data_IF_818341007246
#
_entry.id   IF_818341007246
#
_cell.length_a   1.000
_cell.length_b   1.000
_cell.length_c   1.000
_cell.angle_alpha   90.00
_cell.angle_beta   90.00
_cell.angle_gamma   90.00
#
_symmetry.space_group_name_H-M   'P 1'
#
loop_
_entity.id
_entity.type
_entity.pdbx_description
1 polymer ?
#
# COMPACT_ATOMS: atom_id res chain seq x y z
N UNK A 1 -6.27 26.40 11.35
CA UNK A 1 -4.66 26.28 11.56
C UNK A 1 -3.98 25.59 10.72
N UNK A 2 -2.75 26.24 10.39
CA UNK A 2 -1.95 25.80 9.29
C UNK A 2 -0.98 24.61 10.03
N UNK A 3 -1.12 23.38 8.90
CA UNK A 3 0.22 22.37 10.14
C UNK A 3 1.11 22.77 10.04
N UNK A 4 1.44 23.14 11.05
CA UNK A 4 2.95 23.12 11.02
C UNK A 4 4.41 22.06 10.81
N UNK A 5 4.85 21.93 9.24
CA UNK A 5 5.90 21.10 8.88
C UNK A 5 7.36 20.94 9.06
N UNK A 6 7.53 19.56 10.26
CA UNK A 6 9.06 19.64 10.08
C UNK A 6 9.92 19.60 9.12
N UNK A 7 11.10 19.69 9.03
CA UNK A 7 12.14 19.46 8.49
C UNK A 7 12.63 18.10 9.04
N UNK A 8 12.76 16.97 8.70
CA UNK A 8 13.46 15.44 8.68
C UNK A 8 14.35 15.18 7.52
N UNK A 9 15.86 14.71 8.24
CA UNK A 9 16.43 13.91 7.46
C UNK A 9 16.30 12.13 7.68
N UNK A 10 16.33 11.72 6.70
CA UNK A 10 16.72 9.94 6.63
C UNK A 10 17.25 9.66 6.77
N UNK A 11 17.80 8.52 7.19
CA UNK A 11 19.36 7.77 6.95
C UNK A 11 19.85 7.16 5.82
N UNK A 12 19.09 7.69 4.58
CA UNK A 12 19.39 7.80 3.41
C UNK A 12 20.47 9.64 2.93
N UNK A 13 20.06 9.98 3.88
CA UNK A 13 20.32 11.60 3.49
C UNK A 13 19.39 12.31 2.91
N UNK A 14 18.37 11.89 2.97
CA UNK A 14 17.21 12.52 2.40
C UNK A 14 16.53 13.83 3.76
N UNK A 15 16.37 15.09 2.77
CA UNK A 15 15.82 16.54 3.27
C UNK A 15 13.90 15.95 3.27
N UNK A 16 13.12 15.65 3.77
CA UNK A 16 11.92 16.14 3.88
C UNK A 16 11.07 16.77 5.15
N UNK A 17 10.34 17.15 4.59
CA UNK A 17 9.17 17.86 5.10
C UNK A 17 7.49 17.24 5.41
N UNK A 18 7.59 17.11 6.68
CA UNK A 18 6.04 16.45 7.13
C UNK A 18 5.15 17.04 8.54
N UNK A 19 4.24 16.20 8.44
CA UNK A 19 3.27 17.43 9.43
C UNK A 19 2.62 15.93 10.00
N UNK A 20 2.58 14.53 9.80
CA UNK A 20 2.39 13.84 10.45
C UNK A 20 3.53 12.70 10.90
N UNK A 21 3.20 12.02 12.12
CA UNK A 21 4.40 11.61 12.75
C UNK A 21 5.14 10.34 12.23
N UNK A 22 4.83 9.66 11.00
CA UNK A 22 4.96 8.75 10.45
C UNK A 22 6.67 8.88 9.80
N UNK A 23 7.55 7.89 10.99
CA UNK A 23 8.86 8.17 10.79
C UNK A 23 9.60 7.86 9.22
N UNK A 24 8.85 7.38 8.11
CA UNK A 24 8.88 7.49 6.79
C UNK A 24 9.37 8.10 6.04
N UNK A 25 10.65 8.33 5.14
CA UNK A 25 10.83 8.88 4.28
C UNK A 25 10.30 9.10 2.90
N UNK A 26 9.28 10.16 2.28
CA UNK A 26 8.31 9.82 0.95
C UNK A 26 9.51 9.98 -0.12
N UNK A 27 10.61 10.00 -0.04
CA UNK A 27 11.46 9.98 -1.15
C UNK A 27 12.01 9.07 -1.42
N UNK A 28 12.46 8.40 0.32
CA UNK A 28 13.00 6.67 -0.14
C UNK A 28 11.84 5.74 -0.36
N UNK A 29 10.68 5.85 -0.13
CA UNK A 29 8.90 5.65 -0.57
C UNK A 29 8.85 5.46 -2.18
N UNK A 30 9.48 6.27 -2.61
CA UNK A 30 8.76 6.65 -4.26
C UNK A 30 9.61 5.81 -5.06
N UNK A 31 11.32 6.10 -4.24
CA UNK A 31 12.41 4.81 -5.18
C UNK A 31 12.55 3.60 -4.88
N UNK A 32 12.04 3.13 -3.52
CA UNK A 32 11.84 2.14 -3.29
C UNK A 32 10.39 0.96 -4.10
N UNK A 33 9.40 2.16 -4.49
CA UNK A 33 8.51 1.30 -5.25
C UNK A 33 8.54 0.48 -6.20
N UNK A 34 8.16 -0.94 -5.97
CA UNK A 34 8.52 -2.23 -7.04
C UNK A 34 8.09 -2.14 -8.17
N UNK A 35 8.38 -2.62 -8.85
CA UNK A 35 7.89 -2.52 -10.47
C UNK A 35 7.35 -3.43 -10.77
N UNK A 36 6.99 -4.27 -9.69
CA UNK A 36 5.81 -5.23 -9.64
C UNK A 36 4.50 -5.18 -9.89
N UNK A 37 3.71 -5.81 -11.01
CA UNK A 37 2.73 -5.26 -11.66
C UNK A 37 1.88 -4.77 -10.86
N UNK A 38 1.51 -5.18 -9.43
CA UNK A 38 0.02 -4.72 -8.77
C UNK A 38 0.50 -3.71 -7.68
N UNK A 39 1.36 -3.82 -7.40
CA UNK A 39 2.15 -3.15 -6.11
C UNK A 39 2.16 -1.42 -6.82
N UNK A 40 2.52 -1.54 -7.56
CA UNK A 40 3.35 0.02 -8.69
C UNK A 40 1.69 0.63 -8.49
N UNK A 41 0.45 0.20 -8.60
CA UNK A 41 -0.62 0.66 -8.46
C UNK A 41 -1.52 1.30 -7.40
N UNK A 42 -0.70 1.00 -6.09
CA UNK A 42 -1.09 1.26 -4.77
C UNK A 42 -0.34 2.08 -3.90
N UNK A 43 -1.36 3.23 -3.53
CA UNK A 43 -0.46 4.24 -2.56
C UNK A 43 0.35 3.37 -1.97
N UNK A 44 1.33 3.95 -1.08
CA UNK A 44 2.05 3.47 0.19
C UNK A 44 1.89 2.60 1.36
N UNK A 45 0.66 3.34 1.75
CA UNK A 45 -0.37 2.58 3.31
C UNK A 45 -0.66 1.49 2.65
N UNK A 46 -1.45 0.93 1.27
CA UNK A 46 -2.20 -0.07 0.76
C UNK A 46 -1.03 -1.26 0.46
N UNK A 47 0.01 -0.53 -0.09
CA UNK A 47 1.57 -1.22 -0.34
C UNK A 47 1.76 -2.54 1.09
N UNK A 48 2.21 -1.77 1.84
CA UNK A 48 2.60 -1.80 2.96
C UNK A 48 1.33 -2.99 4.14
N UNK A 49 0.44 -2.20 3.89
CA UNK A 49 -1.00 -3.20 4.70
C UNK A 49 -1.03 -4.63 3.70
N UNK A 50 -0.64 -4.55 2.54
CA UNK A 50 -0.29 -5.99 2.24
C UNK A 50 0.48 -6.86 2.32
N UNK A 51 1.64 -6.00 2.15
CA UNK A 51 2.84 -6.51 2.51
C UNK A 51 3.34 -7.26 4.08
N UNK A 52 2.77 -6.29 4.80
CA UNK A 52 2.87 -6.81 6.43
C UNK A 52 2.14 -8.00 6.84
N UNK A 53 1.30 -8.30 5.96
CA UNK A 53 0.19 -9.42 6.14
C UNK A 53 0.81 -10.60 5.08
N UNK A 54 1.99 -10.50 4.62
CA UNK A 54 2.60 -11.60 3.70
C UNK A 54 1.81 -11.56 2.37
N UNK A 55 1.07 -10.78 2.05
CA UNK A 55 0.07 -10.53 0.35
C UNK A 55 1.32 -10.04 -0.51
N UNK A 56 2.01 -10.81 -1.07
CA UNK A 56 3.46 -10.26 -2.06
C UNK A 56 2.68 -10.65 -3.33
N UNK A 57 1.80 -11.72 -3.69
CA UNK A 57 1.47 -12.02 -4.96
C UNK A 57 -0.06 -11.88 -5.51
N UNK A 58 -0.39 -12.03 -6.12
CA UNK A 58 -1.84 -11.71 -6.34
C UNK A 58 -2.90 -12.93 -6.37
N UNK A 59 -2.11 -14.42 -6.27
CA UNK A 59 -2.30 -15.42 -5.82
C UNK A 59 -2.75 -15.52 -4.31
N UNK A 60 -1.66 -14.77 -3.47
CA UNK A 60 -1.75 -14.66 -2.08
C UNK A 60 -2.91 -13.68 -2.28
N UNK A 61 -3.36 -13.00 -2.64
CA UNK A 61 -4.56 -12.21 -2.23
C UNK A 61 -5.59 -12.12 -2.67
N UNK A 62 -5.31 -13.27 -3.69
CA UNK A 62 -6.67 -14.44 -4.11
C UNK A 62 -7.60 -14.96 -3.10
N UNK A 63 -6.44 -15.54 -1.93
CA UNK A 63 -7.07 -16.35 -0.90
C UNK A 63 -7.58 -15.56 0.11
N UNK A 64 -8.03 -14.15 0.13
CA UNK A 64 -8.51 -13.27 0.86
C UNK A 64 -10.06 -12.98 0.20
N UNK A 65 -10.60 -12.60 1.32
CA UNK A 65 -11.85 -12.01 0.80
C UNK A 65 -11.56 -10.28 0.96
N UNK A 66 -12.91 -9.44 0.33
CA UNK A 66 -13.05 -7.93 0.18
C UNK A 66 -12.54 -7.82 1.60
N UNK A 67 -13.67 -7.97 2.25
CA UNK A 67 -13.71 -7.74 3.79
C UNK A 67 -12.72 -8.16 4.68
N UNK A 68 -11.65 -8.93 4.45
CA UNK A 68 -10.20 -9.61 5.26
C UNK A 68 -9.45 -8.35 4.98
N UNK A 69 -9.48 -8.35 3.37
CA UNK A 69 -8.21 -7.03 3.22
C UNK A 69 -8.71 -5.63 3.32
N UNK A 70 -10.19 -5.22 3.74
CA UNK A 70 -10.53 -4.25 4.38
C UNK A 70 -10.20 -3.62 5.85
N UNK A 71 -10.15 -4.73 6.37
CA UNK A 71 -9.83 -4.45 7.89
C UNK A 71 -8.25 -4.26 7.77
N UNK A 72 -7.57 -4.02 6.68
CA UNK A 72 -6.20 -3.96 6.99
C UNK A 72 -6.07 -2.56 7.46
N UNK A 73 -5.29 -2.28 7.99
CA UNK A 73 -4.74 -0.45 8.59
C UNK A 73 -3.90 0.11 7.18
N UNK A 74 -4.92 0.56 6.71
CA UNK A 74 -3.86 1.44 5.37
C UNK A 74 -4.41 1.35 4.10
N UNK A 75 -5.70 0.26 3.75
CA UNK A 75 -6.33 -0.17 2.80
C UNK A 75 -7.77 0.47 3.07
N UNK A 76 -8.32 1.64 2.11
CA UNK A 76 -9.02 2.72 1.58
C UNK A 76 -10.08 1.95 0.23
N UNK A 77 -11.47 2.09 0.90
CA UNK A 77 -12.29 2.09 -0.13
C UNK A 77 -11.94 2.30 -1.54
N UNK A 78 -11.20 3.25 -2.09
CA UNK A 78 -10.15 3.37 -3.29
C UNK A 78 -9.22 2.43 -3.55
N UNK A 79 -8.94 1.55 -2.98
CA UNK A 79 -7.82 0.75 -2.93
C UNK A 79 -8.74 -0.76 -3.93
N UNK A 80 -9.88 -0.77 -2.78
CA UNK A 80 -10.29 -2.76 -2.89
C UNK A 80 -10.38 -2.39 -5.37
N UNK A 81 -10.89 -1.56 -5.48
CA UNK A 81 -11.62 -1.40 -7.09
C UNK A 81 -9.79 -1.91 -7.60
N UNK A 82 -8.49 -1.15 -7.65
CA UNK A 82 -7.73 -1.54 -7.77
C UNK A 82 -6.82 -3.16 -7.98
N UNK A 83 -7.59 -3.75 -6.76
CA UNK A 83 -6.69 -4.86 -6.17
C UNK A 83 -7.40 -6.16 -6.98
N UNK A 84 -9.32 -5.41 -7.70
CA UNK A 84 -10.29 -6.32 -7.91
C UNK A 84 -10.15 -6.67 -9.52
N UNK A 85 -9.15 -5.01 -10.13
CA UNK A 85 -8.91 -5.05 -11.58
C UNK A 85 -7.52 -6.01 -11.36
N UNK A 86 -6.69 -5.68 -11.26
CA UNK A 86 -5.35 -6.33 -10.83
C UNK A 86 -5.72 -7.96 -10.49
N UNK A 87 -6.17 -8.72 -10.03
CA UNK A 87 -6.55 -9.81 -9.97
C UNK A 87 -7.72 -10.36 -11.25
N UNK A 88 -8.65 -9.87 -11.69
CA UNK A 88 -9.21 -9.88 -12.74
C UNK A 88 -8.42 -9.82 -14.32
N UNK A 89 -7.11 -9.18 -14.37
CA UNK A 89 -6.19 -9.00 -15.25
C UNK A 89 -5.27 -10.46 -15.44
N UNK A 90 -5.08 -11.12 -13.73
CA UNK A 90 -4.64 -11.57 -14.04
C UNK A 90 -5.22 -13.34 -13.73
N UNK A 91 -6.69 -13.34 -14.41
CA UNK A 91 -7.70 -14.24 -14.56
C UNK A 91 -7.92 -14.72 -12.56
N UNK A 92 -7.67 -13.68 -11.81
CA UNK A 92 -8.05 -14.16 -10.71
C UNK A 92 -9.11 -13.09 -9.80
N UNK A 93 -9.74 -14.17 -8.79
CA UNK A 93 -10.96 -13.43 -8.16
C UNK A 93 -10.65 -13.16 -6.42
N UNK A 94 -10.98 -12.75 -5.83
CA UNK A 94 -11.38 -12.50 -4.49
C UNK A 94 -11.60 -13.83 -3.87
N UNK A 95 -11.41 -14.03 -2.79
CA UNK A 95 -11.81 -15.53 -2.29
C UNK A 95 -13.36 -15.44 -1.76
N UNK A 96 -14.22 -15.95 -2.32
CA UNK A 96 -16.13 -15.44 -2.27
C UNK A 96 -16.40 -15.87 -0.83
N UNK A 97 -17.02 -15.61 0.39
CA UNK A 97 -17.13 -15.91 1.64
C UNK A 97 -18.46 -16.96 0.92
N UNK A 98 -17.64 -18.09 1.62
CA UNK A 98 -18.81 -19.07 1.59
C UNK A 98 -19.37 -19.34 2.96
#
# INVERSE_FOLDING_TARGET
MGTIKTLRNCKNGHKYYKTSDCPVCPICEVKRKPKDHFFGLLAAPARRALENNGITTLQQLSSYTVEEIMELHGIGKTTIPKLRVALTEAGLTFKNKS
#
